data_IF_446805347885
#
_entry.id   IF_446805347885
#
_cell.length_a   1.000
_cell.length_b   1.000
_cell.length_c   1.000
_cell.angle_alpha   90.00
_cell.angle_beta   90.00
_cell.angle_gamma   90.00
#
_symmetry.space_group_name_H-M   'P 1'
#
loop_
_entity.id
_entity.type
_entity.pdbx_description
1 polymer ?
#
# COMPACT_ATOMS: atom_id res chain seq x y z
N UNK A 1 13.59 -18.51 11.88
CA UNK A 1 14.67 -18.77 12.00
C UNK A 1 15.19 -17.82 11.01
N UNK A 2 14.41 -17.50 9.51
CA UNK A 2 15.26 -16.19 8.53
C UNK A 2 14.65 -15.06 9.19
N UNK A 3 14.11 -14.62 10.26
CA UNK A 3 13.78 -13.51 10.53
C UNK A 3 14.23 -12.14 11.06
N UNK A 4 14.31 -10.76 11.07
CA UNK A 4 15.24 -9.71 11.12
C UNK A 4 14.45 -9.22 11.99
N UNK A 5 15.23 -8.76 12.64
CA UNK A 5 14.22 -7.65 13.64
C UNK A 5 14.54 -6.53 13.66
N UNK A 6 13.87 -5.20 13.17
CA UNK A 6 14.32 -3.75 13.76
C UNK A 6 13.58 -3.20 14.84
N UNK A 7 14.67 -2.89 15.81
CA UNK A 7 14.70 -2.23 16.79
C UNK A 7 15.26 -0.94 16.68
N UNK A 8 14.29 -0.04 17.32
CA UNK A 8 14.25 1.14 17.03
C UNK A 8 14.07 2.28 18.93
N UNK A 9 15.48 2.85 18.42
CA UNK A 9 15.33 3.61 20.01
C UNK A 9 15.94 4.87 19.36
N UNK A 10 15.74 6.18 19.60
CA UNK A 10 16.86 7.16 19.59
C UNK A 10 17.93 7.26 19.81
N UNK A 11 17.72 6.75 21.90
CA UNK A 11 18.64 7.25 22.70
C UNK A 11 19.34 5.98 22.53
N UNK A 12 18.83 4.59 22.38
CA UNK A 12 19.78 3.43 22.55
C UNK A 12 19.78 2.79 23.45
N UNK A 13 19.50 3.46 24.75
CA UNK A 13 19.24 3.05 26.24
C UNK A 13 18.11 2.94 27.00
N UNK A 14 16.73 2.45 25.98
CA UNK A 14 15.85 1.43 26.75
C UNK A 14 15.86 0.15 27.32
N UNK A 15 15.56 0.09 28.75
CA UNK A 15 16.12 -1.17 29.49
C UNK A 15 14.93 -2.26 28.62
N UNK A 16 13.91 -1.36 28.49
CA UNK A 16 12.74 -2.73 27.81
C UNK A 16 13.64 -3.30 26.34
N UNK A 17 13.78 -2.50 26.03
CA UNK A 17 14.56 -2.94 24.75
C UNK A 17 16.01 -4.11 24.83
N UNK A 18 16.54 -3.43 25.84
CA UNK A 18 17.80 -3.91 26.07
C UNK A 18 17.72 -5.30 26.58
N UNK A 19 16.87 -5.25 27.36
CA UNK A 19 16.45 -6.56 28.37
C UNK A 19 16.04 -7.84 27.42
N UNK A 20 15.23 -7.29 26.07
CA UNK A 20 14.68 -8.34 25.05
C UNK A 20 16.02 -8.80 24.31
N UNK A 21 16.93 -7.86 24.13
CA UNK A 21 17.77 -8.34 23.00
C UNK A 21 18.05 -9.89 23.03
N UNK A 22 18.43 -10.27 24.60
CA UNK A 22 19.36 -11.28 24.54
C UNK A 22 18.33 -12.52 24.01
N UNK A 23 17.14 -12.34 24.12
CA UNK A 23 16.11 -13.38 24.03
C UNK A 23 15.98 -13.24 22.25
N UNK A 24 15.90 -12.30 21.56
CA UNK A 24 15.63 -11.95 20.47
C UNK A 24 16.55 -12.29 19.72
N UNK A 25 18.09 -12.45 19.86
CA UNK A 25 19.23 -12.89 19.13
C UNK A 25 19.12 -14.46 19.34
N UNK A 26 18.50 -15.27 19.77
CA UNK A 26 18.71 -16.71 19.45
C UNK A 26 17.12 -16.78 18.73
N UNK A 27 16.45 -16.12 18.41
CA UNK A 27 14.79 -16.52 17.52
C UNK A 27 15.11 -15.19 16.08
N UNK A 28 15.97 -14.12 16.14
CA UNK A 28 16.50 -13.96 14.71
C UNK A 28 17.38 -14.36 14.29
N UNK A 29 17.62 -13.83 12.90
CA UNK A 29 18.94 -14.34 12.04
C UNK A 29 19.35 -12.74 12.40
N UNK A 30 19.09 -11.68 12.59
CA UNK A 30 19.47 -10.85 12.12
C UNK A 30 18.93 -9.48 12.89
N UNK A 31 19.49 -8.14 13.56
CA UNK A 31 19.13 -7.36 14.19
C UNK A 31 19.88 -6.06 13.61
N UNK A 32 18.87 -5.00 13.12
CA UNK A 32 19.09 -3.86 12.79
C UNK A 32 18.89 -2.88 13.97
N UNK A 33 19.20 -1.63 14.28
CA UNK A 33 18.96 -0.94 14.73
C UNK A 33 19.09 0.61 14.45
N UNK A 34 17.64 1.05 14.95
CA UNK A 34 17.92 3.13 14.48
C UNK A 34 18.24 3.68 15.79
N UNK A 35 19.51 4.24 16.33
CA UNK A 35 19.86 5.27 17.11
C UNK A 35 20.67 6.14 16.39
N UNK A 36 20.75 7.00 17.07
CA UNK A 36 21.22 8.51 16.96
C UNK A 36 22.87 8.55 17.39
N UNK A 37 23.09 7.15 17.68
CA UNK A 37 25.00 7.06 18.04
C UNK A 37 25.00 5.49 18.00
N UNK A 38 25.96 5.17 16.93
CA UNK A 38 26.65 3.66 17.03
C UNK A 38 27.12 3.47 18.07
N UNK A 39 27.57 4.23 19.21
CA UNK A 39 28.40 3.89 20.59
C UNK A 39 26.93 3.58 21.46
N UNK A 40 25.89 3.70 21.57
CA UNK A 40 24.49 3.36 22.32
C UNK A 40 24.80 1.99 22.48
N UNK A 41 24.33 1.50 23.56
CA UNK A 41 24.11 -0.13 24.55
C UNK A 41 23.41 -1.03 22.92
N UNK A 42 22.13 -0.67 22.91
CA UNK A 42 21.47 -0.74 21.86
C UNK A 42 22.19 -1.10 20.59
N UNK A 43 22.77 -0.62 20.14
CA UNK A 43 23.73 -0.20 18.92
C UNK A 43 25.06 -1.34 19.12
N UNK A 44 25.36 -1.22 19.91
CA UNK A 44 26.74 -2.11 20.02
C UNK A 44 26.14 -4.09 20.02
N UNK A 45 25.07 -3.64 20.34
CA UNK A 45 24.43 -5.23 20.07
C UNK A 45 23.38 -5.81 19.03
N UNK A 46 23.37 -4.66 18.09
CA UNK A 46 22.56 -4.94 16.80
C UNK A 46 23.97 -5.17 16.30
N UNK A 47 23.16 -6.48 14.95
CA UNK A 47 24.42 -6.70 13.47
C UNK A 47 24.73 -5.53 12.60
N UNK A 48 23.79 -4.75 12.38
CA UNK A 48 23.64 -3.70 11.65
C UNK A 48 22.99 -2.24 12.42
N UNK A 49 23.89 -0.79 12.07
CA UNK A 49 23.53 0.52 12.66
C UNK A 49 22.49 0.73 11.45
N UNK A 50 21.64 1.58 11.68
CA UNK A 50 20.86 2.95 10.88
C UNK A 50 21.00 4.14 11.95
N UNK A 51 21.44 5.35 11.18
CA UNK A 51 21.88 6.41 11.60
C UNK A 51 20.13 7.24 12.28
N UNK A 52 20.01 7.14 13.86
CA UNK A 52 18.52 8.62 13.69
C UNK A 52 19.39 9.57 14.41
N UNK A 53 20.71 9.98 13.90
CA UNK A 53 21.49 11.22 14.13
C UNK A 53 20.45 12.54 13.55
N UNK A 54 19.80 13.45 14.69
CA UNK A 54 19.82 14.86 14.00
C UNK A 54 20.53 15.85 14.58
N UNK A 55 20.13 17.13 13.89
CA UNK A 55 20.88 18.39 14.64
C UNK A 55 19.98 18.47 16.05
N UNK A 56 18.64 19.15 16.09
CA UNK A 56 17.70 19.52 16.76
C UNK A 56 16.72 19.05 16.83
N UNK A 57 16.05 18.69 18.20
CA UNK A 57 14.18 18.73 17.93
C UNK A 57 13.47 19.83 17.55
N UNK A 58 12.37 19.97 16.72
CA UNK A 58 11.90 20.90 16.82
C UNK A 58 11.01 21.47 17.98
N UNK A 59 10.90 20.65 19.25
CA UNK A 59 10.40 21.01 20.26
C UNK A 59 11.47 21.79 20.97
N UNK A 60 11.12 23.11 21.14
CA UNK A 60 11.84 24.37 21.68
C UNK A 60 12.73 24.01 22.82
N UNK A 61 11.84 22.94 23.86
CA UNK A 61 12.87 22.28 25.42
C UNK A 61 13.07 21.14 24.97
N UNK A 62 13.55 20.45 23.92
CA UNK A 62 14.42 19.37 23.78
C UNK A 62 13.71 18.23 24.32
N UNK A 63 12.31 17.77 24.72
CA UNK A 63 11.76 16.98 25.69
C UNK A 63 10.98 16.35 24.92
N UNK A 64 10.27 16.93 23.83
CA UNK A 64 9.30 15.98 22.94
C UNK A 64 9.98 15.69 21.82
N UNK A 65 9.93 14.21 21.59
CA UNK A 65 10.38 13.82 19.96
C UNK A 65 9.51 13.81 18.64
N UNK A 66 10.32 15.19 17.91
CA UNK A 66 9.83 15.84 16.91
C UNK A 66 10.04 15.28 15.65
N UNK A 67 11.84 15.61 15.60
CA UNK A 67 12.35 15.93 14.31
C UNK A 67 12.59 13.96 14.21
N UNK A 68 13.32 13.63 15.40
CA UNK A 68 13.58 12.18 15.40
C UNK A 68 12.85 11.26 14.82
N UNK A 69 11.53 11.21 15.52
CA UNK A 69 10.58 10.57 15.01
C UNK A 69 10.09 10.37 13.28
N UNK A 70 9.73 11.83 12.99
CA UNK A 70 10.08 11.83 11.24
C UNK A 70 10.92 11.23 10.63
N UNK A 71 12.44 11.47 11.16
CA UNK A 71 13.37 10.76 10.64
C UNK A 71 13.14 9.35 10.65
N UNK A 72 12.54 8.99 11.67
CA UNK A 72 12.39 7.41 11.77
C UNK A 72 11.29 6.67 11.11
N UNK A 73 10.31 7.41 10.53
CA UNK A 73 9.55 7.14 9.70
C UNK A 73 10.11 7.40 8.06
N UNK A 74 11.08 8.79 8.13
CA UNK A 74 11.29 8.57 6.97
C UNK A 74 12.29 7.47 6.01
N UNK A 75 13.51 7.30 6.90
CA UNK A 75 14.31 5.83 6.96
C UNK A 75 13.09 4.73 6.55
N UNK A 76 12.22 4.26 7.50
CA UNK A 76 11.34 3.24 7.04
C UNK A 76 10.56 3.42 5.81
N UNK A 77 10.13 4.58 5.56
CA UNK A 77 10.18 4.25 3.61
C UNK A 77 11.04 4.42 2.87
N UNK A 78 12.56 4.53 3.04
CA UNK A 78 13.83 4.30 2.54
C UNK A 78 14.34 2.92 2.33
N UNK A 79 13.48 2.50 3.56
CA UNK A 79 14.12 0.97 3.46
C UNK A 79 13.15 0.05 2.62
N UNK A 80 11.72 0.50 2.96
CA UNK A 80 10.70 0.30 1.86
C UNK A 80 11.08 0.22 -0.01
N UNK A 81 11.32 1.33 0.31
CA UNK A 81 12.00 1.64 -1.59
C UNK A 81 13.01 0.82 -1.68
N UNK A 82 13.76 0.79 -1.09
CA UNK A 82 15.35 0.22 -1.05
C UNK A 82 14.63 -1.60 -1.47
N UNK A 83 13.91 -2.43 -0.77
CA UNK A 83 13.38 -3.74 -0.55
C UNK A 83 12.60 -3.80 -1.78
N UNK A 84 11.73 -2.82 -2.33
CA UNK A 84 10.76 -2.88 -2.84
C UNK A 84 11.99 -2.99 -4.87
N UNK A 85 12.94 -2.08 -4.48
CA UNK A 85 13.67 -2.17 -5.62
C UNK A 85 14.53 -3.71 -5.41
N UNK A 86 15.28 -4.07 -4.35
CA UNK A 86 16.07 -5.22 -4.39
C UNK A 86 15.53 -6.37 -4.68
N UNK A 87 13.52 -6.63 -4.58
CA UNK A 87 12.92 -7.74 -4.78
C UNK A 87 12.38 -7.73 -5.97
N UNK A 88 12.63 -6.24 -7.14
CA UNK A 88 11.55 -6.45 -8.21
C UNK A 88 9.99 -6.26 -7.73
N UNK A 89 9.54 -5.77 -6.93
CA UNK A 89 8.52 -5.64 -6.50
C UNK A 89 7.80 -4.53 -7.63
N UNK A 90 6.16 -5.30 -7.80
CA UNK A 90 5.83 -4.97 -9.09
C UNK A 90 4.80 -3.55 -8.63
N UNK A 91 3.91 -3.11 -9.43
CA UNK A 91 2.34 -2.89 -9.41
C UNK A 91 1.40 -3.60 -9.09
N UNK A 92 1.54 -5.00 -10.40
CA UNK A 92 0.89 -6.19 -9.58
C UNK A 92 1.15 -7.02 -8.72
N UNK A 93 2.07 -6.86 -8.10
CA UNK A 93 2.46 -7.65 -6.58
C UNK A 93 1.58 -6.30 -5.98
N UNK A 94 1.88 -5.11 -5.67
CA UNK A 94 1.27 -4.42 -4.89
C UNK A 94 -0.37 -4.69 -5.06
N UNK A 95 -0.75 -4.76 -5.89
CA UNK A 95 -2.34 -5.01 -6.48
C UNK A 95 -2.79 -6.06 -5.62
N UNK A 96 -2.18 -7.19 -5.99
CA UNK A 96 -2.80 -8.71 -5.63
C UNK A 96 -2.52 -8.56 -4.10
N UNK A 97 -1.52 -7.91 -3.46
CA UNK A 97 -1.72 -7.69 -1.69
C UNK A 97 -2.78 -6.92 -1.23
N UNK A 98 -3.15 -5.72 -2.38
CA UNK A 98 -4.53 -4.98 -2.04
C UNK A 98 -5.40 -4.83 -2.87
N UNK A 99 -6.16 -5.72 -3.51
CA UNK A 99 -7.26 -6.21 -4.68
C UNK A 99 -8.49 -5.36 -3.96
N UNK A 100 -8.84 -4.97 -2.92
CA UNK A 100 -9.75 -4.17 -2.70
C UNK A 100 -9.76 -2.24 -2.95
N UNK A 101 -8.82 -1.84 -3.40
CA UNK A 101 -8.29 -0.55 -2.51
C UNK A 101 -8.65 -0.13 -4.33
N UNK A 102 -8.50 1.19 -4.57
CA UNK A 102 -8.61 1.91 -6.19
C UNK A 102 -7.34 1.45 -6.83
N UNK A 103 -6.36 0.86 -6.48
CA UNK A 103 -5.29 1.19 -7.63
C UNK A 103 -5.27 -0.08 -7.49
N UNK A 104 -5.69 -1.07 -6.79
CA UNK A 104 -5.88 -2.61 -6.98
C UNK A 104 -6.72 -2.89 -7.83
N UNK A 105 -8.14 -2.37 -7.83
CA UNK A 105 -9.47 -2.39 -8.91
C UNK A 105 -8.99 -1.58 -9.93
N UNK A 106 -7.77 -0.18 -10.32
CA UNK A 106 -7.52 -0.19 -11.41
C UNK A 106 -6.06 -1.07 -12.79
N UNK A 107 -5.70 -1.25 -11.78
CA UNK A 107 -5.09 -2.61 -12.48
C UNK A 107 -5.39 -3.80 -12.70
N UNK A 108 -6.52 -4.47 -12.38
CA UNK A 108 -7.33 -5.75 -12.37
C UNK A 108 -8.25 -5.27 -12.45
N UNK A 109 -9.68 -4.73 -12.55
CA UNK A 109 -10.72 -3.98 -13.29
C UNK A 109 -10.46 -4.15 -14.75
N UNK A 110 -10.61 -4.93 -15.62
CA UNK A 110 -10.84 -5.04 -17.24
C UNK A 110 -12.15 -4.37 -17.06
N UNK A 111 -12.12 -3.27 -18.79
CA UNK A 111 -13.38 -3.42 -19.31
C UNK A 111 -14.49 -4.32 -19.33
N UNK A 112 -14.14 -5.69 -19.99
CA UNK A 112 -14.81 -6.05 -19.59
C UNK A 112 -15.81 -6.70 -17.83
N UNK A 113 -15.16 -6.59 -17.17
CA UNK A 113 -15.52 -6.79 -16.04
C UNK A 113 -16.25 -5.90 -15.83
N UNK A 114 -16.56 -4.77 -16.35
CA UNK A 114 -17.76 -3.38 -16.31
C UNK A 114 -18.84 -3.62 -16.86
N UNK A 115 -18.01 -3.55 -18.28
CA UNK A 115 -19.52 -3.75 -19.67
C UNK A 115 -20.36 -4.80 -19.07
N UNK A 116 -21.58 -3.82 -18.92
CA UNK A 116 -22.88 -5.12 -19.15
C UNK A 116 -23.14 -5.46 -20.51
N UNK A 117 -23.22 -7.05 -20.68
CA UNK A 117 -22.83 -7.81 -21.92
C UNK A 117 -24.51 -8.34 -22.15
N UNK A 118 -25.30 -8.44 -21.06
CA UNK A 118 -26.55 -8.93 -20.73
C UNK A 118 -27.68 -8.19 -20.32
N UNK A 119 -28.87 -8.70 -20.66
CA UNK A 119 -29.89 -7.25 -20.61
C UNK A 119 -29.89 -5.92 -20.97
N UNK A 120 -29.55 -6.01 -22.28
CA UNK A 120 -29.03 -4.70 -22.98
C UNK A 120 -30.56 -4.40 -23.64
N UNK A 121 -30.59 -2.27 -23.65
CA UNK A 121 -31.58 -2.18 -24.39
C UNK A 121 -31.73 -2.14 -25.77
N UNK A 122 -31.90 -3.10 -26.48
CA UNK A 122 -32.26 -3.40 -27.48
C UNK A 122 -33.75 -2.89 -28.18
N UNK A 123 -33.67 -2.07 -29.12
CA UNK A 123 -35.13 -0.86 -29.93
C UNK A 123 -35.00 -1.91 -31.69
N UNK A 124 -35.89 -1.86 -32.35
CA UNK A 124 -35.78 -1.36 -33.94
C UNK A 124 -35.85 -0.07 -34.10
N UNK A 125 -35.63 0.12 -35.22
CA UNK A 125 -36.02 1.56 -35.97
C UNK A 125 -37.40 2.02 -36.21
N UNK A 126 -37.98 0.94 -35.97
CA UNK A 126 -39.73 1.17 -36.35
C UNK A 126 -40.79 1.59 -34.56
N UNK A 127 -39.82 1.23 -33.61
CA UNK A 127 -39.68 0.94 -32.18
C UNK A 127 -40.53 2.38 -31.96
N UNK A 128 -41.61 2.31 -31.14
CA UNK A 128 -42.32 3.79 -30.62
C UNK A 128 -41.18 4.65 -29.83
N UNK A 129 -41.41 5.86 -29.65
CA UNK A 129 -40.78 6.57 -28.15
C UNK A 129 -40.85 6.24 -27.25
N UNK A 130 -42.31 5.84 -27.48
CA UNK A 130 -42.69 5.86 -25.64
C UNK A 130 -42.40 4.44 -25.02
N UNK A 131 -42.41 3.19 -26.16
CA UNK A 131 -42.12 1.87 -25.87
C UNK A 131 -40.16 2.08 -25.73
N UNK A 132 -39.32 2.37 -26.45
CA UNK A 132 -37.99 3.14 -26.22
C UNK A 132 -37.31 3.41 -25.20
N UNK A 133 -38.49 4.39 -24.35
CA UNK A 133 -38.00 4.99 -22.98
C UNK A 133 -38.47 3.83 -21.86
N UNK A 134 -39.26 3.05 -21.87
CA UNK A 134 -39.50 2.21 -20.91
C UNK A 134 -38.20 1.22 -21.15
N UNK A 135 -37.88 0.54 -22.68
CA UNK A 135 -37.08 -0.19 -22.69
C UNK A 135 -35.91 -0.17 -21.93
N UNK A 136 -35.53 1.42 -22.03
CA UNK A 136 -34.48 1.92 -21.77
C UNK A 136 -33.73 2.87 -20.26
N UNK A 137 -35.26 2.63 -19.35
CA UNK A 137 -35.61 2.56 -18.16
C UNK A 137 -35.43 1.27 -17.65
N UNK A 138 -35.89 0.35 -18.30
CA UNK A 138 -35.75 -0.90 -17.11
C UNK A 138 -34.85 -1.40 -17.46
N UNK A 139 -33.85 -1.39 -18.38
CA UNK A 139 -32.41 -2.13 -18.45
C UNK A 139 -31.56 -1.14 -17.81
N UNK A 140 -31.93 0.49 -16.98
CA UNK A 140 -31.24 0.84 -16.38
C UNK A 140 -29.78 1.87 -16.69
N UNK A 141 -29.41 1.44 -18.11
CA UNK A 141 -28.69 1.87 -19.29
C UNK A 141 -28.49 3.00 -19.47
N UNK A 142 -29.49 3.92 -19.09
CA UNK A 142 -29.53 5.53 -19.57
C UNK A 142 -29.76 5.98 -21.46
N UNK A 143 -29.30 4.45 -22.04
CA UNK A 143 -29.48 3.78 -23.41
C UNK A 143 -30.19 3.52 -24.05
N UNK A 144 -30.40 3.29 -25.48
CA UNK A 144 -30.95 2.77 -26.63
C UNK A 144 -30.23 1.78 -27.50
N UNK A 145 -30.03 0.88 -27.84
CA UNK A 145 -29.10 0.32 -28.87
C UNK A 145 -30.37 0.16 -30.10
N UNK A 146 -30.12 0.11 -31.10
CA UNK A 146 -30.77 0.36 -32.33
C UNK A 146 -30.16 -0.77 -33.27
N UNK A 147 -31.06 -2.09 -33.05
CA UNK A 147 -30.62 -2.86 -34.05
C UNK A 147 -31.98 -3.52 -35.39
N UNK A 148 -31.11 -4.11 -36.38
CA UNK A 148 -32.29 -4.54 -37.23
C UNK A 148 -32.77 -5.79 -36.70
N UNK A 149 -33.54 -6.52 -37.51
CA UNK A 149 -34.36 -7.73 -37.20
C UNK A 149 -33.83 -9.12 -36.90
N UNK A 150 -32.75 -9.01 -37.65
CA UNK A 150 -31.06 -10.13 -37.26
C UNK A 150 -30.30 -9.62 -36.21
N UNK A 151 -30.87 -8.95 -35.06
CA UNK A 151 -30.43 -8.51 -34.08
C UNK A 151 -28.63 -7.81 -34.57
N UNK A 152 -28.44 -7.35 -35.63
CA UNK A 152 -27.14 -6.48 -35.89
C UNK A 152 -27.32 -4.94 -35.99
N UNK A 153 -26.41 -4.07 -35.14
CA UNK A 153 -26.54 -3.21 -34.64
C UNK A 153 -26.78 -1.86 -36.39
N UNK A 154 -27.61 -1.34 -35.93
CA UNK A 154 -27.80 -0.13 -37.25
C UNK A 154 -27.42 1.10 -36.64
#
# INVERSE_FOLDING_TARGET
KNDVVLMISYGGESLELLNLVSHLKRLSHKIITFTKSPNSSLSKLGDYYLSLKIKKEACPINTAPTTSTTLTLALGDVLMACLMRAKNFSQEDFASFHPGGLLGKKLFVKVKDLLQTTNLPLILPSTSFKDALIEMSEKRLGSAILVNEANELV
#
